data_IF_749191992965
#
_entry.id   IF_749191992965
#
_cell.length_a   1.000
_cell.length_b   1.000
_cell.length_c   1.000
_cell.angle_alpha   90.00
_cell.angle_beta   90.00
_cell.angle_gamma   90.00
#
_symmetry.space_group_name_H-M   'P 1'
#
loop_
_entity.id
_entity.type
_entity.pdbx_description
1 polymer ?
#
# COMPACT_ATOMS: atom_id res chain seq x y z
N UNK A 1 17.05 -18.08 -12.32
CA UNK A 1 16.85 -18.48 -11.03
C UNK A 1 15.62 -17.21 -9.92
N UNK A 2 14.64 -18.01 -10.20
CA UNK A 2 13.82 -16.98 -9.27
C UNK A 2 14.73 -16.88 -7.65
N UNK A 3 14.65 -15.56 -7.38
CA UNK A 3 15.30 -14.89 -5.89
C UNK A 3 13.87 -15.80 -4.78
N UNK A 4 14.56 -16.51 -4.23
CA UNK A 4 13.52 -16.71 -2.86
C UNK A 4 13.56 -16.19 -1.67
N UNK A 5 12.36 -15.64 -1.70
CA UNK A 5 11.81 -14.77 -0.53
C UNK A 5 12.35 -15.59 0.90
N UNK A 6 13.23 -15.19 1.74
CA UNK A 6 13.49 -16.15 2.80
C UNK A 6 13.83 -15.13 3.81
N UNK A 7 14.65 -15.29 5.31
CA UNK A 7 14.90 -14.75 6.17
C UNK A 7 15.95 -13.71 6.05
N UNK A 8 17.16 -14.21 4.75
CA UNK A 8 18.23 -13.86 4.80
C UNK A 8 18.23 -12.84 3.54
N UNK A 9 17.60 -12.97 2.56
CA UNK A 9 16.36 -12.31 2.29
C UNK A 9 15.89 -10.58 2.79
N UNK A 10 15.05 -10.88 3.69
CA UNK A 10 14.51 -9.73 4.35
C UNK A 10 15.47 -9.22 5.20
N UNK A 11 16.36 -10.04 6.33
CA UNK A 11 17.74 -9.15 7.09
C UNK A 11 18.43 -8.27 5.52
N UNK A 12 18.90 -9.15 4.46
CA UNK A 12 19.25 -8.11 3.46
C UNK A 12 18.77 -6.89 2.78
N UNK A 13 17.42 -7.05 2.77
CA UNK A 13 16.94 -5.67 1.81
C UNK A 13 16.16 -4.73 2.63
N UNK A 14 16.22 -5.34 3.81
CA UNK A 14 15.66 -4.23 4.71
C UNK A 14 17.22 -3.56 5.79
N UNK A 15 18.13 -3.35 5.33
CA UNK A 15 19.57 -2.84 5.61
C UNK A 15 19.53 -1.81 4.76
N UNK A 16 18.79 -1.81 3.10
CA UNK A 16 18.83 -1.00 2.12
C UNK A 16 17.96 -0.37 2.15
N UNK A 17 16.63 -0.43 3.53
CA UNK A 17 15.29 1.01 3.33
C UNK A 17 15.91 1.77 3.85
N UNK A 18 16.17 3.16 2.95
CA UNK A 18 17.02 4.54 4.20
C UNK A 18 15.52 5.69 3.61
N UNK A 19 14.60 5.12 3.79
CA UNK A 19 13.67 6.46 3.63
C UNK A 19 12.98 6.37 4.25
N UNK A 20 12.65 7.92 4.67
CA UNK A 20 11.22 8.47 5.13
C UNK A 20 11.24 8.39 7.04
N UNK A 21 10.78 9.30 7.87
CA UNK A 21 10.73 9.24 8.99
C UNK A 21 9.05 8.28 8.65
N UNK A 22 9.40 7.11 8.60
CA UNK A 22 8.06 5.98 8.74
C UNK A 22 7.86 5.55 10.03
N UNK A 23 8.36 6.30 11.18
CA UNK A 23 7.36 6.39 12.47
C UNK A 23 6.34 7.61 12.67
N UNK A 24 6.51 8.45 12.19
CA UNK A 24 4.96 8.91 11.72
C UNK A 24 4.15 8.64 10.96
N UNK A 25 4.35 7.89 9.45
CA UNK A 25 3.66 6.81 9.04
C UNK A 25 3.14 5.90 9.91
N UNK A 26 3.98 5.09 10.94
CA UNK A 26 3.25 3.79 11.54
C UNK A 26 2.64 3.71 12.46
N UNK A 27 3.14 5.04 13.12
CA UNK A 27 2.02 6.06 14.29
C UNK A 27 0.48 6.29 13.69
N UNK A 28 0.81 7.00 13.01
CA UNK A 28 -0.38 7.69 12.01
C UNK A 28 -1.58 6.45 11.20
N UNK A 29 -0.83 5.09 10.83
CA UNK A 29 -1.57 4.50 10.01
C UNK A 29 -2.73 3.45 11.06
N UNK A 30 -1.69 3.44 12.47
CA UNK A 30 -2.13 2.40 13.92
C UNK A 30 -3.52 3.16 14.54
N UNK A 31 -3.47 4.63 14.06
CA UNK A 31 -4.61 5.33 15.22
C UNK A 31 -5.67 4.45 14.86
N UNK A 32 -6.56 4.49 15.95
CA UNK A 32 -8.36 4.12 15.53
C UNK A 32 -9.26 5.26 15.30
N UNK A 33 -8.49 6.55 15.16
CA UNK A 33 -9.71 7.49 14.26
C UNK A 33 -8.48 8.11 14.52
N UNK A 34 -8.43 8.79 12.85
CA UNK A 34 -8.06 9.80 11.76
C UNK A 34 -8.51 10.96 11.83
N UNK A 35 -7.75 12.32 12.03
CA UNK A 35 -8.35 13.49 12.15
C UNK A 35 -7.92 14.11 10.19
N UNK A 36 -8.39 15.08 9.51
CA UNK A 36 -8.18 15.73 8.64
C UNK A 36 -6.38 16.11 8.22
N UNK A 37 -5.76 16.31 9.16
CA UNK A 37 -4.43 16.61 9.38
C UNK A 37 -3.63 15.12 9.48
N UNK A 38 -4.10 14.28 10.01
CA UNK A 38 -3.61 12.78 9.91
C UNK A 38 -3.67 12.40 8.24
N UNK A 39 -5.04 12.40 8.25
CA UNK A 39 -4.95 12.18 6.43
C UNK A 39 -3.89 12.97 5.61
N UNK A 40 -3.86 14.43 5.61
CA UNK A 40 -2.96 14.99 4.80
C UNK A 40 -1.29 14.41 5.20
N UNK A 41 -1.14 14.39 6.11
CA UNK A 41 0.64 13.46 6.54
C UNK A 41 0.91 12.14 6.10
N UNK A 42 -0.07 11.17 5.89
CA UNK A 42 -0.55 10.01 4.91
C UNK A 42 -0.12 10.38 3.48
N UNK A 43 -1.30 10.85 3.06
CA UNK A 43 -1.30 11.47 1.48
C UNK A 43 0.31 12.05 1.22
N UNK A 44 0.82 12.76 2.00
CA UNK A 44 2.11 13.26 1.62
C UNK A 44 3.67 12.33 2.20
N UNK A 45 2.98 11.31 2.79
CA UNK A 45 3.91 10.60 2.69
C UNK A 45 4.12 9.39 1.62
N UNK A 46 2.58 9.11 1.35
CA UNK A 46 2.42 8.88 -0.05
C UNK A 46 3.35 9.10 -1.44
N UNK A 47 3.04 10.49 -1.33
CA UNK A 47 3.24 11.46 -2.34
C UNK A 47 2.43 13.08 -2.27
N UNK A 48 3.44 13.99 -2.41
CA UNK A 48 3.04 15.53 -2.34
C UNK A 48 1.78 15.53 -2.99
N UNK A 49 1.90 15.09 -4.17
CA UNK A 49 0.70 15.25 -5.28
C UNK A 49 -0.46 15.32 -4.92
N UNK A 50 -0.54 13.72 -3.81
CA UNK A 50 -1.84 13.48 -3.31
C UNK A 50 -2.69 14.28 -2.27
N UNK A 51 -1.20 14.91 -1.47
CA UNK A 51 -1.62 15.97 0.15
C UNK A 51 -2.77 16.67 -1.16
N UNK A 52 -2.08 17.44 -1.91
CA UNK A 52 -2.56 18.76 -2.76
C UNK A 52 -3.89 18.64 -3.13
N UNK A 53 -4.03 17.51 -3.87
CA UNK A 53 -5.13 17.22 -4.58
C UNK A 53 -6.18 16.75 -3.65
N UNK A 54 -5.91 16.07 -2.92
CA UNK A 54 -6.97 14.51 -1.89
C UNK A 54 -7.19 15.28 -0.35
N UNK A 55 -6.53 16.10 -0.23
CA UNK A 55 -6.53 16.42 1.27
C UNK A 55 -8.09 17.43 1.71
N UNK A 56 -8.24 17.83 0.64
CA UNK A 56 -9.63 18.53 0.75
C UNK A 56 -10.95 17.38 0.60
N UNK A 57 -11.15 16.71 -0.46
CA UNK A 57 -11.62 16.24 -0.67
C UNK A 57 -11.71 14.65 0.69
N UNK A 58 -11.10 14.01 0.36
CA UNK A 58 -11.06 13.21 1.74
C UNK A 58 -11.08 13.71 3.02
N UNK A 59 -11.18 14.73 3.54
CA UNK A 59 -10.92 15.54 4.73
C UNK A 59 -12.45 15.79 4.77
N UNK A 60 -13.68 16.06 4.05
CA UNK A 60 -14.50 15.97 4.29
C UNK A 60 -15.42 14.76 4.28
N UNK A 61 -14.97 13.46 4.24
CA UNK A 61 -14.97 12.29 4.42
C UNK A 61 -14.55 11.77 5.81
N UNK A 62 -13.60 12.60 6.48
CA UNK A 62 -12.76 11.84 7.83
C UNK A 62 -14.12 10.90 8.89
N UNK A 63 -15.42 11.19 8.60
CA UNK A 63 -16.66 10.36 9.64
C UNK A 63 -16.29 9.12 9.02
N UNK A 64 -16.51 9.30 7.85
CA UNK A 64 -16.90 8.12 7.10
C UNK A 64 -15.78 7.00 6.51
N UNK A 65 -14.53 7.57 6.88
CA UNK A 65 -12.90 6.72 6.75
C UNK A 65 -13.10 6.17 8.27
N UNK A 66 -13.32 6.82 8.89
CA UNK A 66 -13.03 6.28 10.73
C UNK A 66 -14.08 4.90 10.68
N UNK A 67 -15.14 5.05 10.30
CA UNK A 67 -16.37 4.11 10.35
C UNK A 67 -15.98 3.29 9.77
N UNK A 68 -15.97 3.38 8.32
CA UNK A 68 -15.42 2.58 7.87
C UNK A 68 -13.72 1.02 8.04
N UNK A 69 -13.05 2.49 9.02
CA UNK A 69 -11.88 1.98 9.55
C UNK A 69 -12.02 0.58 10.47
N UNK A 70 -12.91 1.46 11.40
CA UNK A 70 -13.61 0.42 12.39
C UNK A 70 -14.58 -1.03 12.61
N UNK A 71 -15.33 -0.89 11.05
CA UNK A 71 -16.13 -1.85 10.46
C UNK A 71 -15.12 -2.93 9.64
N UNK A 72 -14.12 -2.72 8.93
CA UNK A 72 -13.45 -3.44 8.12
C UNK A 72 -14.36 -3.86 7.31
N UNK A 73 -15.08 -3.09 6.07
CA UNK A 73 -15.96 -3.90 5.51
C UNK A 73 -15.14 -4.67 4.21
N UNK A 74 -15.75 -5.61 3.68
CA UNK A 74 -14.97 -6.11 2.42
C UNK A 74 -15.40 -5.12 1.04
N UNK A 75 -14.02 -5.50 0.26
CA UNK A 75 -13.76 -4.79 -0.84
C UNK A 75 -14.48 -4.19 -2.09
N UNK A 76 -15.72 -4.88 -2.34
CA UNK A 76 -16.83 -4.04 -3.12
C UNK A 76 -17.03 -2.69 -2.21
N UNK A 77 -17.89 -2.33 -0.91
CA UNK A 77 -17.42 -1.20 -0.12
C UNK A 77 -16.44 -0.25 -0.27
N UNK A 78 -15.36 -0.75 -0.29
CA UNK A 78 -14.29 0.19 -0.48
C UNK A 78 -13.82 0.96 -1.85
N UNK A 79 -14.06 -0.14 -2.43
CA UNK A 79 -13.97 0.04 -4.21
C UNK A 79 -15.20 1.58 -4.34
N UNK A 80 -15.93 0.90 -3.94
CA UNK A 80 -17.68 2.02 -4.22
C UNK A 80 -17.16 3.61 -3.00
N UNK A 81 -16.37 3.36 -2.07
CA UNK A 81 -15.85 4.95 -1.56
C UNK A 81 -14.62 5.25 -2.07
N UNK A 82 -13.67 4.39 -2.80
CA UNK A 82 -13.04 5.07 -3.47
C UNK A 82 -13.35 5.87 -4.77
N UNK A 83 -14.40 4.98 -5.65
CA UNK A 83 -15.18 5.70 -6.65
C UNK A 83 -16.06 7.05 -6.72
N UNK A 84 -16.20 7.12 -5.17
CA UNK A 84 -16.54 8.52 -4.88
C UNK A 84 -15.58 9.78 -5.34
N UNK A 85 -13.85 9.33 -5.22
CA UNK A 85 -12.82 10.66 -5.75
C UNK A 85 -12.85 10.33 -6.65
N UNK A 86 -12.80 9.02 -7.46
CA UNK A 86 -11.90 8.31 -8.86
C UNK A 86 -13.34 7.74 -9.47
N UNK A 87 -14.02 7.82 -10.15
CA UNK A 87 -15.62 7.42 -10.84
C UNK A 87 -15.12 5.91 -11.46
N UNK A 88 -13.78 6.10 -12.11
CA UNK A 88 -13.44 5.24 -13.37
C UNK A 88 -12.36 4.46 -12.52
N UNK A 89 -12.72 4.22 -11.09
CA UNK A 89 -11.56 3.39 -10.57
C UNK A 89 -11.97 2.26 -10.68
N UNK A 90 -11.09 1.24 -11.04
CA UNK A 90 -9.61 1.37 -10.92
C UNK A 90 -9.12 1.68 -12.07
N UNK A 91 -9.45 2.11 -13.60
CA UNK A 91 -8.54 2.35 -14.64
C UNK A 91 -7.99 3.80 -14.52
N UNK A 92 -8.97 4.41 -14.06
CA UNK A 92 -8.31 5.85 -13.22
C UNK A 92 -7.34 5.49 -12.03
N UNK A 93 -6.20 6.23 -11.47
CA UNK A 93 -5.25 6.28 -10.41
C UNK A 93 -5.63 5.39 -9.44
N UNK A 94 -5.34 4.02 -9.71
CA UNK A 94 -5.39 2.54 -9.35
C UNK A 94 -4.27 2.59 -7.90
N UNK A 95 -3.21 3.44 -8.41
CA UNK A 95 -2.19 3.13 -7.12
C UNK A 95 -2.93 4.37 -5.65
N UNK A 96 -3.73 4.79 -6.43
CA UNK A 96 -4.41 6.21 -5.34
C UNK A 96 -5.60 5.42 -4.82
N UNK A 97 -6.14 4.68 -5.51
CA UNK A 97 -7.55 3.68 -4.47
C UNK A 97 -6.90 2.77 -3.90
N UNK A 98 -6.05 1.86 -4.33
CA UNK A 98 -5.08 0.80 -3.34
C UNK A 98 -4.63 1.69 -2.26
N UNK A 99 -3.97 2.76 -1.96
CA UNK A 99 -3.32 3.75 -1.04
C UNK A 99 -4.86 3.98 -0.24
N UNK A 100 -4.86 4.46 -0.68
CA UNK A 100 -7.38 4.43 0.21
C UNK A 100 -7.62 3.85 0.87
N UNK A 101 -7.55 2.20 0.30
CA UNK A 101 -7.72 1.43 1.02
C UNK A 101 -6.77 0.79 1.39
N UNK A 102 -5.50 0.54 1.57
CA UNK A 102 -4.66 0.44 2.87
C UNK A 102 -4.87 1.04 3.64
N UNK A 103 -5.64 2.97 4.04
CA UNK A 103 -5.81 3.65 4.72
C UNK A 103 -7.01 3.29 5.62
N UNK A 104 -7.88 2.37 5.06
CA UNK A 104 -8.69 2.23 5.54
C UNK A 104 -9.06 0.75 6.09
N UNK A 105 -7.93 -0.41 5.49
CA UNK A 105 -7.78 -1.81 6.03
C UNK A 105 -6.09 -1.96 5.67
N UNK A 106 -5.47 -1.51 6.92
CA UNK A 106 -3.80 -1.98 6.37
C UNK A 106 -3.33 -3.14 6.51
N UNK A 107 -4.34 -4.07 7.27
CA UNK A 107 -3.77 -5.19 7.21
C UNK A 107 -4.43 -6.31 5.96
N UNK A 108 -5.30 -5.84 5.59
CA UNK A 108 -6.11 -6.56 4.35
C UNK A 108 -5.19 -6.26 3.01
N UNK A 109 -4.74 -4.77 2.88
CA UNK A 109 -4.72 -4.18 1.43
C UNK A 109 -3.15 -3.64 1.94
N UNK A 110 -1.88 -4.30 1.05
CA UNK A 110 -0.53 -3.78 1.44
C UNK A 110 -0.18 -2.95 0.55
N UNK A 111 0.62 -1.79 0.77
CA UNK A 111 0.88 -0.65 -0.18
C UNK A 111 1.13 -0.96 -1.03
N UNK A 112 0.95 -0.41 -2.38
CA UNK A 112 1.40 -0.55 -3.85
C UNK A 112 1.78 0.24 -4.58
N UNK A 113 3.16 0.45 -4.79
CA UNK A 113 3.89 1.35 -5.89
C UNK A 113 4.90 1.12 -6.86
N UNK A 114 5.72 1.73 -8.17
CA UNK A 114 6.27 1.01 -8.63
C UNK A 114 7.53 0.08 -8.48
N UNK A 115 7.85 0.69 -7.23
CA UNK A 115 8.92 -0.27 -6.85
C UNK A 115 8.74 -1.88 -6.17
N UNK A 116 7.42 -1.77 -5.47
CA UNK A 116 7.00 -2.98 -4.92
C UNK A 116 6.57 -3.65 -6.17
N UNK A 117 5.89 -3.21 -7.03
CA UNK A 117 5.11 -3.78 -8.38
C UNK A 117 6.65 -4.48 -9.13
N UNK A 118 7.72 -3.77 -9.57
CA UNK A 118 8.91 -3.85 -9.80
C UNK A 118 9.35 -5.69 -9.10
N UNK A 119 9.42 -5.42 -7.45
CA UNK A 119 10.08 -6.42 -6.64
C UNK A 119 9.08 -8.03 -6.71
N UNK A 120 8.10 -7.39 -6.71
CA UNK A 120 7.06 -8.69 -7.17
C UNK A 120 7.19 -9.33 -9.26
N UNK A 121 7.37 -8.67 -9.39
CA UNK A 121 7.69 -9.50 -11.17
C UNK A 121 8.61 -9.77 -10.81
N UNK A 122 9.85 -9.34 -10.52
CA UNK A 122 11.53 -9.78 -10.20
C UNK A 122 10.98 -11.47 -9.65
N UNK A 123 10.53 -11.37 -8.30
CA UNK A 123 10.62 -12.68 -7.82
C UNK A 123 9.65 -13.75 -7.96
N UNK A 124 8.47 -13.52 -8.76
CA UNK A 124 7.74 -14.24 -9.67
C UNK A 124 8.21 -14.67 -11.18
N UNK A 125 9.12 -14.08 -11.65
CA UNK A 125 9.97 -14.43 -12.74
C UNK A 125 8.85 -13.71 -13.77
N UNK A 126 7.98 -13.31 -13.71
CA UNK A 126 7.05 -12.83 -14.18
C UNK A 126 7.70 -11.22 -15.69
N UNK A 127 7.73 -11.44 -16.46
CA UNK A 127 7.63 -10.02 -17.44
C UNK A 127 6.83 -9.01 -17.05
N UNK A 128 7.66 -7.87 -16.67
CA UNK A 128 6.09 -6.17 -16.63
C UNK A 128 5.90 -6.16 -18.06
N UNK A 129 4.50 -6.67 -18.46
CA UNK A 129 3.70 -6.70 -19.64
C UNK A 129 3.11 -5.40 -19.21
N UNK A 130 3.10 -3.90 -19.87
CA UNK A 130 2.02 -2.83 -19.87
C UNK A 130 2.31 -2.30 -18.53
N UNK A 131 0.78 -1.49 -18.55
CA UNK A 131 1.07 -0.82 -17.63
C UNK A 131 -0.43 -1.35 -16.17
N UNK A 132 -0.61 -2.28 -17.04
CA UNK A 132 -1.71 -3.30 -15.82
C UNK A 132 -1.49 -3.55 -14.16
N UNK A 133 -1.16 -1.97 -13.51
CA UNK A 133 -0.94 -2.21 -12.23
C UNK A 133 -2.02 -2.59 -11.58
N UNK A 134 -3.19 -2.92 -11.71
CA UNK A 134 -4.52 -3.34 -10.68
C UNK A 134 -4.37 -4.67 -11.21
N UNK A 135 -4.32 -5.34 -12.18
CA UNK A 135 -4.73 -6.77 -12.86
C UNK A 135 -3.40 -7.25 -11.77
N UNK A 136 -2.21 -6.90 -11.50
CA UNK A 136 -1.28 -7.42 -10.88
C UNK A 136 -1.27 -7.30 -9.28
N UNK A 137 -2.06 -6.22 -8.52
CA UNK A 137 -2.73 -6.08 -7.47
C UNK A 137 -3.18 -7.00 -6.57
N UNK A 138 -4.01 -7.36 -6.96
CA UNK A 138 -4.83 -8.61 -6.68
C UNK A 138 -3.78 -10.24 -6.32
N UNK A 139 -2.83 -10.37 -7.75
CA UNK A 139 -1.64 -11.47 -7.75
C UNK A 139 -0.59 -10.84 -6.07
N UNK A 140 -0.65 -9.18 -6.60
CA UNK A 140 0.40 -9.23 -5.15
C UNK A 140 -0.05 -9.67 -3.84
N UNK A 141 -1.09 -8.86 -3.64
CA UNK A 141 -2.05 -9.03 -2.36
C UNK A 141 -2.12 -10.59 -2.08
N UNK A 142 -2.17 -11.38 -2.70
CA UNK A 142 -2.23 -12.89 -2.42
C UNK A 142 -0.47 -13.21 -2.01
N UNK A 143 0.32 -12.97 -2.77
CA UNK A 143 1.83 -13.01 -2.85
C UNK A 143 2.55 -12.23 -1.51
N UNK A 144 2.32 -11.24 -1.09
CA UNK A 144 2.22 -10.79 -0.20
C UNK A 144 1.83 -11.34 1.55
N UNK A 145 0.85 -11.99 1.45
CA UNK A 145 0.00 -12.65 2.35
C UNK A 145 0.50 -14.34 3.04
N UNK A 146 0.85 -14.77 1.52
CA UNK A 146 1.75 -16.08 1.50
C UNK A 146 2.82 -15.48 2.37
N UNK A 147 4.15 -14.66 1.65
CA UNK A 147 4.96 -14.47 1.93
C UNK A 147 5.49 -14.15 3.42
N UNK A 148 4.22 -13.33 3.83
CA UNK A 148 4.35 -12.59 5.30
C UNK A 148 3.73 -13.79 6.47
N UNK A 149 3.34 -15.45 5.80
CA UNK A 149 2.63 -15.61 6.81
C UNK A 149 4.19 -17.25 6.64
N UNK A 150 4.50 -17.61 5.79
CA UNK A 150 5.61 -18.29 5.60
C UNK A 150 7.34 -17.77 6.28
N UNK A 151 7.50 -16.49 6.61
CA UNK A 151 8.52 -15.77 6.96
C UNK A 151 7.63 -14.96 8.42
N UNK A 152 7.13 -15.24 8.38
CA UNK A 152 6.37 -14.89 9.98
C UNK A 152 6.66 -13.31 10.30
N UNK A 153 6.98 -12.56 9.43
CA UNK A 153 7.02 -11.30 9.28
C UNK A 153 6.21 -10.35 9.56
N UNK A 154 5.84 -8.65 10.08
CA UNK A 154 5.00 -7.96 10.15
C UNK A 154 4.97 -7.49 8.97
N UNK A 155 3.71 -7.00 8.22
CA UNK A 155 3.52 -6.22 7.18
C UNK A 155 4.46 -4.90 6.72
N UNK A 156 4.96 -4.14 7.64
CA UNK A 156 5.93 -3.26 7.54
C UNK A 156 7.44 -3.68 7.31
N UNK A 157 7.63 -4.80 7.86
CA UNK A 157 9.29 -5.54 7.55
C UNK A 157 9.35 -6.24 5.77
N UNK A 158 7.79 -6.41 5.73
CA UNK A 158 8.23 -7.66 4.17
C UNK A 158 7.49 -5.78 3.19
N UNK A 159 6.80 -5.10 3.83
CA UNK A 159 6.91 -4.05 2.47
C UNK A 159 8.24 -3.31 2.41
N UNK A 160 8.94 -2.87 3.36
CA UNK A 160 10.57 -1.93 3.30
C UNK A 160 11.33 -3.20 2.61
N UNK A 161 11.24 -4.28 2.80
CA UNK A 161 12.07 -5.37 2.26
C UNK A 161 11.68 -5.06 0.92
N UNK A 162 10.64 -5.44 0.40
CA UNK A 162 10.09 -5.57 -0.99
C UNK A 162 9.93 -4.12 -1.77
N UNK A 163 10.15 -3.05 -1.33
CA UNK A 163 10.14 -1.25 -1.80
C UNK A 163 12.03 -1.35 -2.26
N UNK A 164 12.38 -2.04 -1.50
CA UNK A 164 14.16 -1.76 -1.35
C UNK A 164 14.31 -2.47 -2.39
N UNK A 165 14.43 -3.84 -2.17
CA UNK A 165 14.35 -4.93 -3.59
C UNK A 165 13.75 -4.25 -4.91
N UNK A 166 12.75 -3.58 -4.77
CA UNK A 166 12.17 -2.95 -5.88
C UNK A 166 13.20 -2.05 -7.03
N UNK A 167 13.46 -1.29 -5.68
CA UNK A 167 14.72 0.20 -6.16
C UNK A 167 15.74 0.00 -6.40
N UNK A 168 16.63 -1.21 -5.97
CA UNK A 168 18.00 -1.26 -5.42
C UNK A 168 18.61 -2.94 -6.24
N UNK A 169 17.58 -3.77 -6.42
CA UNK A 169 17.63 -4.64 -7.01
C UNK A 169 18.05 -5.36 -8.28
#
# INVERSE_FOLDING_TARGET
>A
MTSRVDSSFLAKWKKEYYEHDDLEYSNLIRKDELTVDDLGKLLSWKSYRFRKTMKNKLGNSVKEINDLRKERPKEPRLDDFVRKFYPDYPEDAPIFGTFIKHILNPGEFPVYDQFVHKAYHRLCGTQIEGDCLMDCYESYRSFFKEQKAKLGCTDKQLDETLWAYGRYG
#
